data_IF_440161493648
#
_entry.id   IF_440161493648
#
_cell.length_a   1.000
_cell.length_b   1.000
_cell.length_c   1.000
_cell.angle_alpha   90.00
_cell.angle_beta   90.00
_cell.angle_gamma   90.00
#
_symmetry.space_group_name_H-M   'P 1'
#
loop_
_entity.id
_entity.type
_entity.pdbx_description
1 polymer ?
#
# COMPACT_ATOMS: atom_id res chain seq x y z
N UNK A 1 -32.60 -22.56 11.11
CA UNK A 1 -32.07 -20.73 11.83
C UNK A 1 -30.83 -20.59 10.18
N UNK A 2 -31.58 -20.73 9.36
CA UNK A 2 -30.25 -20.72 8.04
C UNK A 2 -29.67 -19.49 8.43
N UNK A 3 -28.40 -19.06 8.52
CA UNK A 3 -27.34 -18.16 8.62
C UNK A 3 -27.30 -17.25 7.09
N UNK A 4 -27.91 -16.48 6.47
CA UNK A 4 -28.08 -15.48 5.42
C UNK A 4 -26.68 -16.03 4.62
N UNK A 5 -25.53 -16.36 4.09
CA UNK A 5 -24.44 -16.69 3.99
C UNK A 5 -24.38 -15.38 2.60
N UNK A 6 -25.51 -14.76 2.35
CA UNK A 6 -24.94 -13.73 0.81
C UNK A 6 -25.30 -12.17 1.58
N UNK A 7 -24.97 -12.40 3.04
CA UNK A 7 -25.40 -11.16 3.42
C UNK A 7 -23.72 -9.93 3.82
N UNK A 8 -23.11 -10.78 3.20
CA UNK A 8 -22.05 -9.69 3.43
C UNK A 8 -21.15 -8.92 2.09
N UNK A 9 -21.10 -7.46 3.11
CA UNK A 9 -20.57 -6.47 1.55
C UNK A 9 -19.26 -6.74 0.92
N UNK A 10 -19.17 -7.29 -0.44
CA UNK A 10 -18.29 -7.43 -0.89
C UNK A 10 -16.60 -7.22 -0.48
N UNK A 11 -16.49 -6.29 -0.17
CA UNK A 11 -15.47 -5.63 0.91
C UNK A 11 -14.63 -6.45 2.01
N UNK A 12 -15.96 -7.18 2.87
CA UNK A 12 -16.24 -7.57 3.70
C UNK A 12 -15.78 -9.20 3.23
N UNK A 13 -15.80 -9.68 2.54
CA UNK A 13 -15.65 -11.12 1.68
C UNK A 13 -14.88 -10.49 1.36
N UNK A 14 -13.79 -9.82 0.72
CA UNK A 14 -12.74 -9.94 0.08
C UNK A 14 -11.70 -9.76 1.36
N UNK A 15 -11.98 -9.01 2.43
CA UNK A 15 -11.39 -8.89 3.94
C UNK A 15 -11.27 -10.02 4.54
N UNK A 16 -12.32 -10.93 4.47
CA UNK A 16 -12.29 -12.05 5.07
C UNK A 16 -11.41 -13.24 4.62
N UNK A 17 -11.89 -13.34 3.39
CA UNK A 17 -10.70 -14.01 2.34
C UNK A 17 -9.41 -14.28 2.35
N UNK A 18 -9.02 -12.70 2.04
CA UNK A 18 -7.43 -12.76 2.14
C UNK A 18 -6.94 -12.83 3.35
N UNK A 19 -7.68 -13.00 5.21
CA UNK A 19 -7.03 -13.29 6.15
C UNK A 19 -6.91 -15.36 6.34
N UNK A 20 -7.94 -15.81 5.42
CA UNK A 20 -7.53 -17.15 5.74
C UNK A 20 -6.54 -17.71 4.73
N UNK A 21 -5.76 -17.11 3.77
CA UNK A 21 -4.75 -17.15 3.02
C UNK A 21 -3.44 -17.76 3.39
N UNK A 22 -2.87 -18.82 3.34
CA UNK A 22 -1.42 -18.70 3.56
C UNK A 22 -0.54 -17.74 4.01
N UNK A 23 0.37 -17.54 4.57
CA UNK A 23 1.08 -16.78 5.00
C UNK A 23 1.99 -16.61 4.20
N UNK A 24 2.90 -17.17 3.09
CA UNK A 24 3.52 -17.11 1.68
C UNK A 24 2.62 -16.42 0.92
N UNK A 25 1.71 -16.28 0.67
CA UNK A 25 0.66 -15.83 -0.40
C UNK A 25 0.35 -14.51 0.51
N UNK A 26 -0.32 -14.18 1.27
CA UNK A 26 -0.24 -13.03 2.12
C UNK A 26 1.18 -11.94 1.99
N UNK A 27 2.09 -12.54 2.17
CA UNK A 27 3.49 -11.80 2.20
C UNK A 27 3.67 -11.70 0.56
N UNK A 28 3.32 -12.44 -0.37
CA UNK A 28 3.29 -11.77 -1.96
C UNK A 28 2.45 -10.66 -2.16
N UNK A 29 1.20 -11.13 -1.70
CA UNK A 29 0.04 -9.82 -1.67
C UNK A 29 0.56 -8.13 -1.31
N UNK A 30 1.05 -8.34 0.20
CA UNK A 30 1.10 -7.27 0.81
C UNK A 30 2.11 -6.78 0.13
N UNK A 31 3.45 -7.65 -0.40
CA UNK A 31 4.40 -7.19 -1.12
C UNK A 31 4.56 -6.48 -2.70
N UNK A 32 3.05 -7.01 -3.29
CA UNK A 32 3.08 -6.44 -4.37
C UNK A 32 1.99 -4.86 -4.32
N UNK A 33 0.90 -4.77 -3.17
CA UNK A 33 0.61 -3.77 -3.06
C UNK A 33 1.43 -2.75 -2.72
N UNK A 34 2.38 -3.12 -1.87
CA UNK A 34 3.53 -1.99 -1.44
C UNK A 34 4.03 -1.46 -2.38
N UNK A 35 4.64 -2.54 -3.58
CA UNK A 35 4.99 -2.05 -4.77
C UNK A 35 4.55 -0.88 -5.26
N UNK A 36 3.11 -1.18 -5.68
CA UNK A 36 2.16 -0.34 -7.04
C UNK A 36 1.83 0.62 -5.42
N UNK A 37 1.75 0.61 -4.64
CA UNK A 37 0.91 1.83 -4.07
C UNK A 37 2.22 2.93 -4.06
N UNK A 38 3.87 2.27 -3.59
CA UNK A 38 4.76 3.20 -3.65
C UNK A 38 4.64 3.92 -5.26
N UNK A 39 4.63 3.42 -6.19
CA UNK A 39 4.34 3.63 -7.41
C UNK A 39 3.29 5.28 -7.75
N UNK A 40 2.64 4.81 -7.18
CA UNK A 40 1.06 5.85 -6.82
C UNK A 40 1.36 7.22 -6.28
N UNK A 41 2.14 6.79 -5.01
CA UNK A 41 2.82 7.53 -3.78
C UNK A 41 4.18 8.59 -4.39
N UNK A 42 4.95 7.90 -5.53
CA UNK A 42 5.65 8.55 -6.30
C UNK A 42 5.35 9.95 -7.35
N UNK A 43 4.58 9.44 -8.47
CA UNK A 43 3.85 9.99 -9.27
C UNK A 43 3.00 10.48 -8.86
N UNK A 44 2.48 10.83 -7.70
CA UNK A 44 1.33 12.01 -6.93
C UNK A 44 2.07 13.27 -6.63
N UNK A 45 3.28 12.81 -5.78
CA UNK A 45 3.79 13.37 -4.75
C UNK A 45 5.00 13.91 -4.91
N UNK A 46 6.38 12.79 -5.61
CA UNK A 46 7.50 13.09 -6.59
C UNK A 46 7.68 13.75 -7.89
N UNK A 47 6.53 13.16 -8.89
CA UNK A 47 6.54 13.83 -10.15
C UNK A 47 5.57 14.93 -10.64
N UNK A 48 4.86 15.10 -9.23
CA UNK A 48 3.83 15.90 -9.61
C UNK A 48 2.39 15.82 -10.52
N UNK A 49 2.43 14.58 -10.76
CA UNK A 49 1.34 13.73 -11.71
C UNK A 49 0.02 13.73 -10.68
N UNK A 50 -0.78 14.03 -11.74
CA UNK A 50 -2.22 12.92 -11.06
C UNK A 50 -2.26 11.55 -11.52
N UNK A 51 -2.63 10.93 -10.82
CA UNK A 51 -3.23 9.63 -10.56
C UNK A 51 -4.89 9.98 -11.35
N UNK A 52 -4.66 8.83 -12.55
CA UNK A 52 -5.71 8.77 -13.54
C UNK A 52 -7.09 7.79 -12.65
N UNK A 53 -8.19 7.92 -13.26
CA UNK A 53 -9.51 7.54 -12.79
C UNK A 53 -8.88 5.47 -12.17
N UNK A 54 -8.92 5.14 -13.22
CA UNK A 54 -8.23 3.73 -12.98
C UNK A 54 -7.15 3.77 -11.75
N UNK A 55 -6.35 4.44 -11.74
CA UNK A 55 -5.15 4.09 -11.46
C UNK A 55 -5.64 4.48 -9.44
N UNK A 56 -6.35 5.38 -9.06
CA UNK A 56 -7.07 5.94 -7.87
C UNK A 56 -8.35 5.10 -7.44
N UNK A 57 -8.90 4.34 -8.47
CA UNK A 57 -9.17 3.12 -7.79
C UNK A 57 -8.73 1.98 -7.94
N UNK A 58 -7.69 1.82 -8.18
CA UNK A 58 -6.42 0.49 -7.69
C UNK A 58 -5.87 0.72 -7.07
N UNK A 59 -5.55 1.95 -6.85
CA UNK A 59 -4.90 2.77 -5.00
C UNK A 59 -6.02 2.31 -3.47
N UNK A 60 -7.30 2.61 -3.79
CA UNK A 60 -7.88 2.48 -2.98
C UNK A 60 -8.06 0.67 -2.78
N UNK A 61 -8.37 0.35 -3.18
CA UNK A 61 -8.12 -1.67 -3.48
C UNK A 61 -6.80 -1.84 -2.72
N UNK A 62 -5.86 -1.70 -3.73
CA UNK A 62 -4.73 -2.05 -3.13
C UNK A 62 -4.61 -1.58 -1.73
N UNK A 63 -4.71 -0.46 -1.30
CA UNK A 63 -4.68 0.56 -0.08
C UNK A 63 -5.60 -0.61 1.43
N UNK A 64 -7.11 -0.52 0.80
CA UNK A 64 -7.56 -1.57 1.76
C UNK A 64 -6.86 -3.02 2.07
N UNK A 65 -6.80 -3.66 1.08
CA UNK A 65 -6.27 -5.21 1.11
C UNK A 65 -4.48 -5.22 1.78
N UNK A 66 -3.66 -4.13 1.65
CA UNK A 66 -2.55 -3.97 2.14
C UNK A 66 -2.99 -3.81 3.73
N UNK A 67 -3.55 -2.95 4.11
CA UNK A 67 -4.15 -2.93 5.86
C UNK A 67 -4.47 -4.00 6.22
N UNK A 68 -5.60 -4.64 5.38
CA UNK A 68 -6.07 -6.03 6.25
C UNK A 68 -4.95 -6.86 6.29
N UNK A 69 -4.31 -7.85 5.52
CA UNK A 69 -3.32 -8.21 5.37
C UNK A 69 -1.68 -7.75 6.57
N UNK A 70 -1.88 -6.42 6.48
CA UNK A 70 -0.78 -6.27 7.56
C UNK A 70 -1.57 -5.95 8.95
N UNK A 71 -2.40 -5.96 9.02
CA UNK A 71 -3.14 -6.16 10.71
C UNK A 71 -3.30 -7.81 10.47
N UNK A 72 -3.23 -8.48 9.56
CA UNK A 72 -3.81 -10.06 10.16
C UNK A 72 -2.32 -10.10 10.36
N UNK A 73 -1.27 -9.90 10.31
CA UNK A 73 0.85 -9.86 11.00
C UNK A 73 0.79 -8.84 12.02
N UNK A 74 -0.30 -8.28 12.90
CA UNK A 74 -0.44 -7.61 13.85
C UNK A 74 0.39 -6.28 13.94
N UNK A 75 0.26 -5.63 12.67
CA UNK A 75 0.90 -4.61 12.47
C UNK A 75 0.02 -3.56 12.66
N UNK A 76 0.20 -2.33 13.04
CA UNK A 76 -0.60 -1.57 13.05
C UNK A 76 -0.65 -0.30 12.01
N UNK A 77 -1.65 0.63 11.96
CA UNK A 77 -1.92 1.40 10.70
C UNK A 77 -0.69 2.37 10.74
N UNK A 78 -0.27 2.85 11.41
CA UNK A 78 1.19 3.51 11.68
C UNK A 78 2.11 2.71 10.91
N UNK A 79 2.39 1.47 11.65
CA UNK A 79 3.78 1.22 10.76
C UNK A 79 3.53 0.77 9.37
N UNK A 80 2.38 0.35 9.17
CA UNK A 80 2.13 0.32 7.57
C UNK A 80 2.11 1.68 6.80
N UNK A 81 1.95 2.75 7.41
CA UNK A 81 1.90 4.16 6.21
C UNK A 81 3.31 3.81 6.98
N UNK A 82 4.10 3.95 7.40
CA UNK A 82 5.67 4.19 7.56
C UNK A 82 6.43 3.52 6.76
N UNK A 83 6.23 1.97 6.25
CA UNK A 83 6.61 0.98 5.23
C UNK A 83 6.16 2.09 4.06
N UNK A 84 4.96 2.23 3.49
CA UNK A 84 4.55 2.86 2.41
C UNK A 84 5.79 4.27 2.10
N UNK A 85 5.72 5.22 3.03
CA UNK A 85 6.73 6.27 3.04
C UNK A 85 8.62 6.44 3.25
N UNK A 86 8.50 4.93 3.44
CA UNK A 86 9.71 4.42 3.69
C UNK A 86 10.51 4.76 2.55
N UNK A 87 11.63 5.74 2.11
CA UNK A 87 12.26 5.69 0.69
C UNK A 87 11.86 6.84 -0.05
N UNK A 88 10.46 7.05 -0.26
CA UNK A 88 9.99 8.13 -0.85
C UNK A 88 10.39 9.25 -1.11
N UNK A 89 10.85 9.85 -0.19
CA UNK A 89 11.75 11.04 0.00
C UNK A 89 13.26 10.86 0.09
N UNK A 90 13.53 10.28 0.25
CA UNK A 90 14.88 10.46 0.33
C UNK A 90 15.50 10.83 -1.35
N UNK A 91 16.27 11.46 -1.15
CA UNK A 91 17.10 12.29 -2.55
C UNK A 91 17.62 11.40 -2.76
N UNK A 92 17.96 10.44 -3.39
CA UNK A 92 19.15 9.57 -4.47
C UNK A 92 20.73 10.63 -4.84
N UNK A 93 20.19 11.79 -4.99
CA UNK A 93 21.35 12.64 -5.39
C UNK A 93 21.54 13.56 -4.46
N UNK A 94 23.03 12.66 -3.71
CA UNK A 94 23.82 13.23 -2.83
C UNK A 94 24.42 14.64 -4.13
N UNK A 95 24.10 15.93 -4.44
CA UNK A 95 24.76 16.28 -5.11
C UNK A 95 26.18 16.47 -4.90
N UNK A 96 27.10 16.04 -5.76
CA UNK A 96 28.35 16.41 -5.75
C UNK A 96 29.22 17.55 -6.03
N UNK A 97 27.78 18.26 -6.58
CA UNK A 97 28.21 19.38 -7.36
C UNK A 97 28.86 20.95 -5.79
N UNK A 98 29.30 21.21 -6.25
CA UNK A 98 31.00 22.15 -5.34
C UNK A 98 29.64 23.37 -4.67
N UNK A 99 28.74 23.87 -5.06
CA UNK A 99 27.65 25.04 -5.24
C UNK A 99 26.87 24.49 -3.74
N UNK A 100 26.29 23.31 -3.25
CA UNK A 100 25.26 22.63 -2.84
C UNK A 100 26.36 21.84 -1.78
N UNK A 101 27.63 22.51 -1.35
CA UNK A 101 28.68 21.79 -0.31
C UNK A 101 28.62 23.02 0.99
N UNK A 102 28.46 24.40 0.51
CA UNK A 102 28.22 25.40 1.50
C UNK A 102 27.24 25.76 2.51
N UNK A 103 27.99 25.59 4.09
CA UNK A 103 26.65 25.81 4.80
C UNK A 103 25.80 26.80 4.84
#
# INVERSE_FOLDING_TARGET
MMKNLYSKDPKQAMADYLTTLRDDVKKTILSQHLAALRSYLRKAFVDKHELTREENMDRQVRMREFLTIGKSFGLTDKQLVAHLFRGLFKNTQVCECAECATP
#
